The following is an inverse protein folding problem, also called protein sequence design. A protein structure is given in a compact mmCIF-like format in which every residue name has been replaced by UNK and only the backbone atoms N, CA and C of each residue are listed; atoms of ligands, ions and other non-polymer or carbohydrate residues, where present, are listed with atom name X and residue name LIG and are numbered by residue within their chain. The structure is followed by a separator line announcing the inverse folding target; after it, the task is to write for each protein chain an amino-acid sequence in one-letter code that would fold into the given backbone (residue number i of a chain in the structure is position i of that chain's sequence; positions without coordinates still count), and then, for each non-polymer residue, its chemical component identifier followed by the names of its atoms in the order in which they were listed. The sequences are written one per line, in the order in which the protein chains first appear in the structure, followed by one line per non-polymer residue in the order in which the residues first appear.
data_IF_592590796488
#
_entry.id   IF_592590796488
#
_cell.length_a   1.000
_cell.length_b   1.000
_cell.length_c   1.000
_cell.angle_alpha   90.00
_cell.angle_beta   90.00
_cell.angle_gamma   90.00
#
_symmetry.space_group_name_H-M   'P 1'
#
loop_
_entity.id
_entity.type
_entity.pdbx_description
1 polymer ?
#
# COMPACT_ATOMS: atom_id res chain seq x y z
N UNK A 1 20.73 1.82 -12.88
CA UNK A 1 19.77 1.82 -11.87
C UNK A 1 19.35 0.23 -11.23
N UNK A 2 19.33 -0.47 -10.54
CA UNK A 2 19.07 -1.80 -10.63
C UNK A 2 17.36 -1.64 -10.20
N UNK A 3 17.06 -3.12 -10.97
CA UNK A 3 15.52 -3.55 -10.70
C UNK A 3 15.01 -3.21 -9.13
N UNK A 4 15.75 -3.62 -8.35
CA UNK A 4 15.30 -3.17 -6.86
C UNK A 4 15.16 -1.84 -6.66
N UNK A 5 16.32 -1.44 -7.21
CA UNK A 5 16.02 0.60 -6.82
C UNK A 5 14.91 1.07 -7.62
N UNK A 6 14.73 0.48 -8.79
CA UNK A 6 13.70 1.37 -9.42
C UNK A 6 12.01 0.91 -8.39
N UNK A 7 11.93 -0.43 -8.08
CA UNK A 7 11.47 -0.77 -7.66
C UNK A 7 10.72 0.25 -6.35
N UNK A 8 11.52 0.00 -5.70
CA UNK A 8 11.88 0.96 -4.28
C UNK A 8 11.45 2.23 -4.33
N UNK A 9 11.63 2.90 -5.38
CA UNK A 9 11.62 4.11 -6.22
C UNK A 9 9.88 4.24 -6.18
N UNK A 10 9.69 3.56 -7.09
CA UNK A 10 8.24 3.32 -7.39
C UNK A 10 7.04 3.24 -6.53
N UNK A 11 7.47 2.64 -5.44
CA UNK A 11 7.09 1.87 -4.42
C UNK A 11 6.60 2.89 -3.65
N UNK A 12 7.91 4.08 -2.83
CA UNK A 12 7.71 4.99 -2.45
C UNK A 12 6.94 6.15 -3.22
N UNK A 13 6.63 6.10 -4.45
CA UNK A 13 6.34 7.74 -5.01
C UNK A 13 4.52 6.75 -5.17
N UNK A 14 4.41 5.77 -4.98
CA UNK A 14 3.39 5.28 -5.07
C UNK A 14 2.28 5.45 -3.95
N UNK A 15 3.22 5.23 -2.91
CA UNK A 15 2.51 5.47 -1.50
C UNK A 15 2.45 7.22 -1.30
N UNK A 16 3.55 8.05 -1.78
CA UNK A 16 3.21 9.43 -1.54
C UNK A 16 1.98 10.06 -2.46
N UNK A 17 2.00 9.62 -3.59
CA UNK A 17 0.44 9.67 -4.17
C UNK A 17 -0.91 9.46 -3.75
N UNK A 18 -0.89 8.30 -2.87
CA UNK A 18 -2.00 7.62 -2.31
C UNK A 18 -2.08 8.94 -1.09
N UNK A 19 -1.52 8.83 -0.18
CA UNK A 19 -1.05 10.25 0.78
C UNK A 19 -1.54 11.86 0.67
N UNK A 20 -1.29 12.11 -0.64
CA UNK A 20 -1.70 13.14 -1.30
C UNK A 20 -3.23 13.32 -2.16
N UNK A 21 -3.61 11.95 -1.92
CA UNK A 21 -4.82 11.84 -2.66
C UNK A 21 -4.57 12.18 -4.18
N UNK A 22 -3.91 11.93 -4.89
CA UNK A 22 -3.61 11.86 -6.09
C UNK A 22 -3.80 10.76 -6.37
N UNK A 23 -5.22 9.86 -7.18
CA UNK A 23 -5.35 8.93 -7.87
C UNK A 23 -4.94 8.44 -8.82
N UNK A 24 -4.47 9.71 -9.63
CA UNK A 24 -3.92 9.78 -11.14
C UNK A 24 -2.49 9.18 -11.14
N UNK A 25 -1.95 9.70 -10.34
CA UNK A 25 -0.46 9.59 -10.14
C UNK A 25 -0.27 8.38 -9.55
N UNK A 26 -1.17 7.67 -8.26
CA UNK A 26 -1.21 6.43 -7.63
C UNK A 26 -1.26 5.25 -9.01
N UNK A 27 -2.92 5.48 -9.88
CA UNK A 27 -2.59 4.43 -10.72
C UNK A 27 -1.78 4.08 -12.15
N UNK A 28 -1.15 5.34 -11.96
CA UNK A 28 -0.03 5.18 -13.12
C UNK A 28 0.92 4.35 -12.48
N UNK A 29 1.54 4.89 -11.53
CA UNK A 29 2.77 4.29 -10.95
C UNK A 29 2.51 2.46 -10.04
N UNK A 30 0.95 2.48 -9.60
CA UNK A 30 0.54 1.22 -9.51
C UNK A 30 0.99 0.30 -10.68
N UNK A 31 0.31 0.73 -12.34
CA UNK A 31 0.45 0.38 -13.21
C UNK A 31 1.93 -0.22 -13.77
N UNK A 32 2.94 0.43 -13.58
CA UNK A 32 4.35 0.52 -13.91
C UNK A 32 4.94 -0.95 -12.57
N UNK A 33 4.24 -1.17 -12.07
CA UNK A 33 4.93 -2.36 -11.26
C UNK A 33 4.57 -3.54 -11.92
N UNK A 34 5.28 -5.01 -11.64
CA UNK A 34 5.19 -6.06 -12.05
C UNK A 34 3.93 -6.51 -11.17
N UNK A 35 3.18 -7.38 -11.62
CA UNK A 35 1.58 -7.52 -10.46
C UNK A 35 2.11 -8.39 -9.35
N UNK A 36 3.18 -8.95 -9.00
CA UNK A 36 2.99 -9.29 -8.27
C UNK A 36 3.94 -8.48 -6.96
N UNK A 37 4.19 -7.77 -7.35
CA UNK A 37 5.21 -6.64 -6.76
C UNK A 37 3.96 -5.18 -5.75
N UNK A 38 2.87 -5.09 -7.11
CA UNK A 38 1.64 -4.14 -6.50
C UNK A 38 1.22 -4.40 -5.03
N UNK A 39 1.14 -5.99 -5.08
CA UNK A 39 0.35 -6.10 -3.47
C UNK A 39 1.49 -5.71 -2.49
N UNK A 40 2.70 -6.56 -2.41
CA UNK A 40 3.81 -6.17 -1.70
C UNK A 40 3.95 -4.21 -1.49
N UNK A 41 3.50 -3.28 -2.50
CA UNK A 41 3.32 -2.11 -2.20
C UNK A 41 2.29 -1.36 -1.38
N UNK A 42 1.15 -1.86 -1.42
CA UNK A 42 0.49 -1.71 -0.95
C UNK A 42 0.27 -2.65 0.15
N UNK A 43 0.61 -3.45 0.82
CA UNK A 43 1.27 -4.03 2.52
C UNK A 43 2.30 -2.94 3.25
N UNK A 44 2.95 -2.59 2.06
CA UNK A 44 4.08 -1.95 2.61
C UNK A 44 3.70 -0.31 3.40
N UNK A 45 2.89 0.13 1.89
CA UNK A 45 2.17 1.33 2.72
C UNK A 45 1.17 1.32 4.12
N UNK A 46 0.34 0.16 3.95
CA UNK A 46 -0.19 0.10 4.93
C UNK A 46 0.39 -0.32 6.23
N UNK A 47 1.54 -0.77 6.10
CA UNK A 47 2.40 -0.84 7.57
C UNK A 47 3.56 0.19 8.33
N UNK A 48 3.68 0.97 6.83
CA UNK A 48 4.31 2.03 7.17
C UNK A 48 3.49 3.22 7.61
N UNK A 49 2.07 3.47 7.35
CA UNK A 49 1.01 4.06 8.06
C UNK A 49 0.83 4.01 9.76
N UNK A 50 0.80 2.11 9.63
CA UNK A 50 0.39 1.57 11.19
C UNK A 50 1.98 2.05 12.16
N UNK A 51 2.55 1.78 11.24
CA UNK A 51 3.88 2.26 12.27
C UNK A 51 3.93 3.86 12.80
N UNK A 52 3.64 4.85 11.72
CA UNK A 52 3.62 5.99 12.31
C UNK A 52 2.51 6.39 13.26
N UNK A 53 1.41 5.98 12.95
CA UNK A 53 0.21 5.75 14.08
C UNK A 53 0.06 4.96 15.02
N UNK A 54 1.00 4.29 15.64
CA UNK A 54 1.70 3.79 16.93
C UNK A 54 1.77 4.75 18.28
N UNK A 55 2.16 5.42 17.64
CA UNK A 55 2.50 6.87 18.77
C UNK A 55 1.10 7.77 19.57
N UNK A 56 0.03 7.51 18.62
CA UNK A 56 -1.11 7.95 18.73
C UNK A 56 -2.28 6.87 18.96
N UNK A 57 -2.40 5.91 18.70
CA UNK A 57 -3.09 4.94 18.24
C UNK A 57 -2.55 3.58 19.63
N UNK A 58 -3.79 3.09 20.38
CA UNK A 58 -3.38 1.77 21.08
C UNK A 58 -2.69 0.53 20.02
N UNK A 59 -2.08 -0.40 20.38
CA UNK A 59 -1.63 -1.20 19.36
C UNK A 59 -2.88 -2.25 18.84
N UNK A 60 -3.76 -2.40 19.28
CA UNK A 60 -5.23 -3.54 19.32
C UNK A 60 -5.92 -2.47 18.37
N UNK A 61 -6.16 -0.90 18.15
CA UNK A 61 -6.92 -0.71 17.14
C UNK A 61 -5.78 -0.81 15.61
N UNK A 62 -4.93 -0.49 16.11
CA UNK A 62 -3.86 -0.40 14.73
C UNK A 62 -3.68 -1.87 14.19
N UNK A 63 -3.65 -3.06 14.86
CA UNK A 63 -4.02 -4.29 14.23
C UNK A 63 -5.15 -4.59 13.72
N UNK A 64 -6.35 -4.57 14.10
CA UNK A 64 -8.17 -3.96 13.51
C UNK A 64 -7.86 -3.51 12.81
N UNK A 65 -7.20 -2.01 12.41
CA UNK A 65 -7.43 -1.60 11.29
C UNK A 65 -6.74 -2.38 10.16
N UNK A 66 -5.64 -2.80 10.54
CA UNK A 66 -4.78 -3.78 9.01
C UNK A 66 -5.60 -4.99 8.90
N UNK A 67 -6.08 -5.40 9.61
CA UNK A 67 -6.94 -6.41 9.06
C UNK A 67 -8.03 -6.68 8.46
N UNK A 68 -8.63 -5.50 8.85
CA UNK A 68 -10.18 -4.65 7.95
C UNK A 68 -10.00 -4.13 6.74
N UNK A 69 -8.31 -3.66 6.97
CA UNK A 69 -7.77 -3.39 4.99
C UNK A 69 -7.34 -4.60 4.56
N UNK A 70 -6.71 -5.63 4.99
CA UNK A 70 -6.48 -7.40 4.27
C UNK A 70 -7.91 -7.84 3.80
N UNK A 71 -8.65 -7.77 5.09
CA UNK A 71 -10.00 -8.15 4.58
C UNK A 71 -10.82 -7.77 3.42
N UNK A 72 -10.57 -6.28 3.81
CA UNK A 72 -11.50 -5.57 2.37
C UNK A 72 -10.74 -5.92 0.76
N UNK A 73 -9.72 -5.70 1.19
CA UNK A 73 -8.88 -5.87 -0.31
C UNK A 73 -8.63 -7.50 -0.77
N UNK A 74 -9.03 -8.41 0.12
CA UNK A 74 -9.42 -9.69 -0.08
C UNK A 74 -10.32 -10.27 -1.16
N UNK A 75 -11.10 -9.78 -0.43
CA UNK A 75 -12.82 -9.60 -0.80
C UNK A 75 -12.84 -8.99 -2.06
N UNK A 76 -12.27 -8.15 -2.39
CA UNK A 76 -11.87 -7.07 -3.68
C UNK A 76 -11.69 -7.79 -4.95
N UNK A 77 -10.73 -8.55 -4.67
CA UNK A 77 -9.76 -9.66 -5.06
C UNK A 77 -10.35 -10.92 -5.88
N UNK A 78 -11.40 -11.38 -4.55
CA UNK A 78 -11.83 -12.40 -5.29
C UNK A 78 -13.56 -11.89 -6.22
N UNK A 79 -13.64 -10.58 -5.88
CA UNK A 79 -15.48 -10.39 -6.46
C UNK A 79 -14.86 -10.01 -7.71
N UNK A 80 -13.98 -9.08 -8.31
CA UNK A 80 -13.28 -8.42 -9.67
C UNK A 80 -13.12 -9.59 -10.44
N UNK A 81 -13.79 -11.24 -10.22
CA UNK A 81 -13.48 -12.07 -11.90
C UNK A 81 -15.04 -12.22 -12.08
#
# INVERSE_FOLDING_TARGET
MSDEAQYLRTASLATAAALRGDEQSLRLLLQTLPPERVLATCEGAILAMAYLLRDFLPPDAIQHAISEAQSIAHTAATEGN
#
